data_IF_230656082694
#
_entry.id   IF_230656082694
#
_cell.length_a   1.000
_cell.length_b   1.000
_cell.length_c   1.000
_cell.angle_alpha   90.00
_cell.angle_beta   90.00
_cell.angle_gamma   90.00
#
_symmetry.space_group_name_H-M   'P 1'
#
loop_
_entity.id
_entity.type
_entity.pdbx_description
1 polymer ?
#
# COMPACT_ATOMS: atom_id res chain seq x y z
N UNK A 1 1.05 -15.32 14.81
CA UNK A 1 1.39 -13.76 14.30
C UNK A 1 1.27 -13.97 12.67
N UNK A 2 1.34 -13.23 12.07
CA UNK A 2 1.69 -12.99 10.88
C UNK A 2 2.78 -13.11 10.48
N UNK A 3 3.48 -13.36 9.11
CA UNK A 3 4.50 -13.53 8.61
C UNK A 3 4.84 -13.11 7.21
N UNK A 4 4.26 -11.96 6.96
CA UNK A 4 3.75 -11.39 5.59
C UNK A 4 5.16 -11.18 4.94
N UNK A 5 6.22 -10.16 6.02
CA UNK A 5 7.65 -10.15 5.77
C UNK A 5 8.64 -10.59 6.33
N UNK A 6 8.35 -12.06 6.44
CA UNK A 6 9.13 -12.91 7.19
C UNK A 6 10.51 -13.32 6.94
N UNK A 7 10.73 -12.61 5.07
CA UNK A 7 11.87 -13.40 5.00
C UNK A 7 12.61 -12.05 4.38
N UNK A 8 12.31 -10.86 4.49
CA UNK A 8 12.63 -9.24 4.24
C UNK A 8 12.44 -8.38 5.46
N UNK A 9 13.68 -7.87 5.24
CA UNK A 9 13.87 -6.34 6.18
C UNK A 9 13.02 -5.58 5.36
N UNK A 10 12.35 -4.19 5.97
CA UNK A 10 12.48 -3.03 5.39
C UNK A 10 13.09 -2.15 4.85
N UNK A 11 13.63 -1.16 3.70
CA UNK A 11 14.40 -0.06 3.46
C UNK A 11 13.96 0.90 5.40
N UNK A 12 15.34 1.78 5.33
CA UNK A 12 14.92 2.39 6.39
C UNK A 12 13.78 3.61 5.84
N UNK A 13 12.84 3.77 6.89
CA UNK A 13 11.47 4.48 6.55
C UNK A 13 11.75 5.65 5.94
N UNK A 14 12.57 6.69 6.53
CA UNK A 14 12.63 8.03 6.07
C UNK A 14 13.32 7.91 4.61
N UNK A 15 14.35 7.48 4.17
CA UNK A 15 14.71 6.88 2.73
C UNK A 15 13.63 6.72 1.95
N UNK A 16 12.86 5.84 2.47
CA UNK A 16 11.95 5.08 1.48
C UNK A 16 11.19 6.41 1.17
N UNK A 17 9.95 6.72 2.14
CA UNK A 17 9.25 7.86 2.10
C UNK A 17 9.65 9.30 1.17
N UNK A 18 11.44 9.60 1.22
CA UNK A 18 11.79 10.63 0.67
C UNK A 18 11.97 10.14 -1.13
N UNK A 19 12.49 8.69 -1.51
CA UNK A 19 11.81 7.91 -2.38
C UNK A 19 10.42 8.41 -2.98
N UNK A 20 9.69 8.21 -2.20
CA UNK A 20 7.91 8.34 -2.87
C UNK A 20 7.99 9.75 -2.97
N UNK A 21 8.50 10.83 -2.33
CA UNK A 21 8.08 12.09 -2.76
C UNK A 21 8.91 12.50 -3.56
N UNK A 22 10.78 12.40 -4.07
CA UNK A 22 11.47 12.72 -4.92
C UNK A 22 10.37 11.96 -6.30
N UNK A 23 9.72 10.85 -6.30
CA UNK A 23 9.35 10.20 -7.51
C UNK A 23 8.37 11.08 -7.92
N UNK A 24 7.28 11.29 -6.81
CA UNK A 24 6.21 12.21 -7.22
C UNK A 24 6.34 13.15 -8.24
N UNK A 25 7.47 14.21 -7.29
CA UNK A 25 8.08 15.40 -7.99
C UNK A 25 8.67 15.22 -9.24
N UNK A 26 9.36 13.99 -9.65
CA UNK A 26 9.64 14.06 -10.86
C UNK A 26 8.35 13.80 -11.74
N UNK A 27 7.31 13.28 -11.58
CA UNK A 27 6.72 12.70 -12.48
C UNK A 27 5.69 14.02 -12.93
N UNK A 28 5.63 15.20 -11.49
CA UNK A 28 4.85 16.05 -11.63
C UNK A 28 5.68 16.99 -12.61
N UNK A 29 6.86 17.53 -12.35
CA UNK A 29 8.09 18.42 -13.06
C UNK A 29 8.42 17.71 -14.61
N UNK A 30 7.49 16.83 -15.32
CA UNK A 30 7.27 16.47 -16.16
C UNK A 30 6.00 16.35 -16.93
N UNK A 31 4.75 17.09 -16.03
CA UNK A 31 4.09 17.40 -16.24
C UNK A 31 2.75 16.39 -16.64
N UNK A 32 3.00 15.23 -15.50
CA UNK A 32 2.45 13.87 -15.38
C UNK A 32 1.43 13.84 -14.28
N UNK A 33 0.75 12.71 -14.36
CA UNK A 33 0.24 12.76 -12.89
C UNK A 33 0.64 11.22 -12.41
N UNK A 34 0.97 11.41 -10.71
CA UNK A 34 1.18 10.06 -10.31
C UNK A 34 0.21 9.41 -9.83
N UNK A 35 -0.60 8.24 -10.14
CA UNK A 35 -1.57 7.20 -9.93
C UNK A 35 -1.00 6.79 -8.68
N UNK A 36 -1.46 6.75 -7.40
CA UNK A 36 -1.04 6.02 -6.64
C UNK A 36 -2.07 5.06 -6.03
N UNK A 37 -2.14 3.88 -6.50
CA UNK A 37 -3.33 2.65 -5.88
C UNK A 37 -2.93 2.29 -4.49
N UNK A 38 -4.09 2.52 -3.45
CA UNK A 38 -3.59 2.18 -1.96
C UNK A 38 -5.22 1.15 -1.50
N UNK A 39 -5.64 1.02 -0.45
CA UNK A 39 -5.85 -0.04 0.51
C UNK A 39 -6.89 1.03 1.23
N UNK A 40 -8.08 1.01 1.08
CA UNK A 40 -8.58 2.24 1.84
C UNK A 40 -8.68 2.15 3.54
N UNK A 41 -8.04 1.14 4.03
CA UNK A 41 -7.94 1.13 5.40
C UNK A 41 -6.31 1.32 5.72
N UNK A 42 -5.71 2.37 6.80
CA UNK A 42 -4.72 2.62 6.65
C UNK A 42 -3.84 3.20 5.53
N UNK A 43 -3.35 2.90 4.29
CA UNK A 43 -2.52 2.99 3.25
C UNK A 43 -2.50 4.41 3.17
N UNK A 44 -4.43 4.57 2.45
CA UNK A 44 -4.86 5.65 1.99
C UNK A 44 -4.31 7.18 3.25
N UNK A 45 -4.29 6.75 4.73
CA UNK A 45 -4.00 7.90 5.44
C UNK A 45 -2.55 7.94 5.04
N UNK A 46 -2.19 7.23 5.13
CA UNK A 46 -0.47 7.29 5.17
C UNK A 46 -0.03 8.27 4.13
N UNK A 47 0.08 7.43 3.12
CA UNK A 47 0.39 8.07 1.80
C UNK A 47 -0.44 9.55 1.91
N UNK A 48 -1.35 10.10 2.24
CA UNK A 48 -1.91 11.50 2.11
C UNK A 48 -1.23 12.36 2.89
N UNK A 49 -0.76 11.59 4.59
CA UNK A 49 -0.19 12.26 5.64
C UNK A 49 1.17 12.76 5.17
N UNK A 50 2.04 11.74 4.48
CA UNK A 50 3.34 11.67 3.70
C UNK A 50 2.92 12.83 3.11
N UNK A 51 2.57 12.93 1.83
CA UNK A 51 2.26 13.93 0.65
C UNK A 51 2.13 15.20 1.49
N UNK A 52 1.25 15.20 2.41
CA UNK A 52 1.17 16.35 3.63
C UNK A 52 2.16 17.54 3.80
N UNK A 53 2.48 16.50 4.51
CA UNK A 53 4.23 16.22 5.16
C UNK A 53 5.30 16.65 4.30
N UNK A 54 5.10 16.50 3.01
CA UNK A 54 6.25 17.17 2.23
C UNK A 54 6.39 18.69 1.95
N UNK A 55 5.17 19.70 1.96
CA UNK A 55 5.15 20.88 1.29
C UNK A 55 4.52 21.16 0.52
N UNK A 56 4.91 20.12 -0.24
CA UNK A 56 4.82 20.74 -2.18
C UNK A 56 3.13 21.45 -2.37
N UNK A 57 3.03 21.81 -3.02
CA UNK A 57 1.93 22.78 -3.60
C UNK A 57 1.31 21.87 -4.63
N UNK A 58 0.74 20.51 -4.30
CA UNK A 58 0.41 19.55 -5.38
C UNK A 58 -0.93 19.79 -5.06
N UNK A 59 -1.54 19.49 -6.72
CA UNK A 59 -3.05 19.53 -6.86
C UNK A 59 -3.19 17.94 -6.49
N UNK A 60 -3.35 17.30 -5.10
CA UNK A 60 -3.97 16.04 -4.74
C UNK A 60 -5.41 15.88 -4.70
N UNK A 61 -5.83 14.49 -5.51
CA UNK A 61 -7.49 14.48 -5.49
C UNK A 61 -7.08 12.63 -4.55
N UNK A 62 -8.04 12.62 -4.08
CA UNK A 62 -8.33 11.40 -3.04
C UNK A 62 -9.84 10.54 -3.41
N UNK A 63 -10.01 9.44 -3.93
CA UNK A 63 -11.00 9.10 -4.36
C UNK A 63 -11.08 7.69 -4.06
N UNK A 64 -12.20 7.21 -4.07
CA UNK A 64 -12.44 5.73 -3.66
C UNK A 64 -13.10 5.61 -2.05
N UNK A 65 -13.25 4.33 -1.15
CA UNK A 65 -13.64 3.60 -0.35
C UNK A 65 -12.83 4.50 1.23
N UNK A 66 -11.60 4.86 0.73
CA UNK A 66 -11.01 5.38 1.89
C UNK A 66 -11.05 6.79 2.69
N UNK A 67 -11.83 7.59 1.65
CA UNK A 67 -12.28 8.96 2.09
C UNK A 67 -13.57 8.03 3.21
N UNK A 68 -14.80 6.88 3.18
CA UNK A 68 -15.24 7.09 4.06
C UNK A 68 -14.94 6.47 4.91
N UNK A 69 -13.56 5.59 4.57
CA UNK A 69 -13.04 5.12 6.05
C UNK A 69 -12.08 6.04 6.92
N UNK A 70 -11.19 7.17 6.21
CA UNK A 70 -11.30 8.38 6.87
C UNK A 70 -12.23 8.81 8.11
N UNK A 71 -13.38 9.33 7.57
CA UNK A 71 -14.53 9.65 8.13
C UNK A 71 -14.44 9.26 9.50
N UNK A 72 -14.97 7.82 9.42
CA UNK A 72 -15.19 7.06 10.80
C UNK A 72 -13.89 7.02 11.53
N UNK A 73 -12.48 7.12 10.62
CA UNK A 73 -11.36 7.09 11.74
C UNK A 73 -11.79 8.82 12.55
N UNK A 74 -12.25 9.22 11.94
CA UNK A 74 -12.19 10.73 12.92
C UNK A 74 -14.07 10.70 13.38
N UNK A 75 -14.73 10.29 13.32
CA UNK A 75 -15.66 10.05 14.17
C UNK A 75 -15.33 8.99 15.73
N UNK A 76 -14.23 8.69 15.19
CA UNK A 76 -13.45 7.34 16.32
C UNK A 76 -12.29 7.53 16.51
N UNK A 77 -12.27 9.07 17.51
CA UNK A 77 -10.85 9.72 17.06
C UNK A 77 -9.64 9.28 18.34
N UNK A 78 -10.29 8.52 19.61
CA UNK A 78 -9.52 7.54 20.19
C UNK A 78 -8.67 6.57 19.80
N UNK A 79 -8.92 5.72 18.72
CA UNK A 79 -8.65 5.07 18.28
C UNK A 79 -7.28 5.31 17.21
N UNK A 80 -7.27 6.79 17.17
CA UNK A 80 -6.46 7.67 16.13
C UNK A 80 -5.51 7.80 16.66
N UNK A 81 -4.08 7.86 16.71
CA UNK A 81 -2.34 8.11 17.36
C UNK A 81 -2.29 9.83 17.52
N UNK A 82 -3.02 10.54 16.28
CA UNK A 82 -3.05 11.76 16.04
C UNK A 82 -4.29 12.09 14.92
N UNK A 83 -5.31 12.65 15.48
CA UNK A 83 -6.69 12.20 15.25
C UNK A 83 -7.04 13.82 14.11
N UNK A 84 -6.19 14.86 14.93
CA UNK A 84 -6.32 16.07 14.60
C UNK A 84 -5.42 16.66 13.15
N UNK A 85 -4.07 15.70 13.21
CA UNK A 85 -3.08 15.43 11.78
C UNK A 85 -4.49 15.29 11.01
N UNK A 86 -4.97 14.22 10.91
CA UNK A 86 -5.77 13.10 10.13
C UNK A 86 -7.07 13.76 9.71
N UNK A 87 -7.24 15.00 10.82
CA UNK A 87 -8.39 15.89 10.25
C UNK A 87 -7.52 16.82 9.12
N UNK A 88 -6.72 17.42 9.56
CA UNK A 88 -5.83 18.06 8.49
C UNK A 88 -5.52 17.60 7.25
N UNK A 89 -4.95 16.79 6.90
CA UNK A 89 -4.64 15.88 5.85
C UNK A 89 -5.96 15.64 4.84
N UNK A 90 -7.22 15.17 5.87
CA UNK A 90 -8.03 14.95 4.77
C UNK A 90 -8.94 16.13 4.38
N UNK A 91 -8.90 17.42 5.31
CA UNK A 91 -9.30 18.77 4.23
C UNK A 91 -8.28 19.21 3.32
N UNK A 92 -7.07 18.90 3.49
CA UNK A 92 -5.92 19.39 2.32
C UNK A 92 -5.78 18.88 1.19
N UNK A 93 -6.79 17.41 0.68
CA UNK A 93 -7.12 16.46 -0.34
C UNK A 93 -7.98 16.97 -0.59
N UNK A 94 -8.25 16.81 -1.60
CA UNK A 94 -9.36 17.34 -2.67
C UNK A 94 -10.15 15.76 -3.04
N UNK A 95 -11.11 15.83 -2.26
CA UNK A 95 -12.07 14.32 -2.20
C UNK A 95 -12.96 14.70 -3.69
N UNK A 96 -13.10 13.02 -4.16
CA UNK A 96 -13.82 12.73 -5.13
C UNK A 96 -15.33 12.35 -4.97
N UNK A 97 -16.34 12.98 -5.16
CA UNK A 97 -17.48 12.81 -4.60
C UNK A 97 -18.51 12.46 -5.17
N UNK A 98 -17.63 13.01 -6.85
CA UNK A 98 -18.95 13.04 -8.05
C UNK A 98 -18.33 12.26 -9.20
N UNK A 99 -19.13 12.13 -10.17
CA UNK A 99 -18.36 12.27 -11.57
C UNK A 99 -17.90 13.06 -12.13
N UNK A 100 -18.62 14.44 -12.07
CA UNK A 100 -17.57 15.58 -12.33
C UNK A 100 -16.38 15.72 -11.60
N UNK A 101 -15.78 15.42 -10.21
CA UNK A 101 -14.67 15.63 -9.52
C UNK A 101 -13.78 14.60 -9.96
N UNK A 102 -14.20 13.31 -10.68
CA UNK A 102 -13.48 12.00 -11.03
C UNK A 102 -13.02 12.55 -12.25
N UNK A 103 -13.42 13.39 -13.01
CA UNK A 103 -13.16 13.93 -14.26
C UNK A 103 -12.18 14.79 -14.50
N UNK A 104 -12.24 16.00 -13.24
CA UNK A 104 -11.42 16.91 -12.77
C UNK A 104 -10.01 16.25 -12.06
N UNK A 105 -10.08 15.58 -11.66
CA UNK A 105 -9.16 14.23 -10.86
C UNK A 105 -8.14 14.07 -11.93
N UNK A 106 -8.33 13.54 -13.30
CA UNK A 106 -7.14 13.58 -14.62
C UNK A 106 -6.49 14.31 -14.60
N UNK A 107 -6.56 15.94 -14.20
CA UNK A 107 -5.57 17.21 -14.33
C UNK A 107 -5.14 17.05 -12.69
N UNK A 108 -4.83 16.09 -11.81
CA UNK A 108 -4.03 16.21 -10.89
C UNK A 108 -2.47 15.79 -10.94
N UNK A 109 -1.98 16.37 -9.83
CA UNK A 109 -0.46 16.00 -9.98
C UNK A 109 -0.18 15.10 -9.51
N UNK A 110 -1.37 14.69 -8.40
CA UNK A 110 -1.77 12.97 -7.73
C UNK A 110 -2.94 12.75 -7.69
N UNK A 111 -2.99 11.35 -8.01
CA UNK A 111 -4.54 10.83 -7.81
C UNK A 111 -4.02 9.59 -6.63
N UNK A 112 -4.68 9.75 -5.14
CA UNK A 112 -4.91 8.45 -4.13
C UNK A 112 -5.63 8.14 -4.36
N UNK A 113 -5.82 6.56 -4.60
CA UNK A 113 -6.92 5.73 -4.44
C UNK A 113 -7.35 4.56 -4.43
N UNK A 114 -8.24 3.84 -4.47
CA UNK A 114 -8.72 2.48 -4.54
C UNK A 114 -9.14 1.66 -5.73
N UNK A 115 -8.27 0.29 -5.57
CA UNK A 115 -7.61 -0.46 -4.94
C UNK A 115 -6.48 -0.69 -4.94
N UNK A 116 -5.59 -0.78 -3.41
CA UNK A 116 -4.15 -0.51 -3.84
C UNK A 116 -3.55 -1.86 -4.30
N UNK A 117 -4.24 -3.09 -4.64
CA UNK A 117 -3.78 -4.46 -5.68
C UNK A 117 -3.97 -4.13 -6.75
N UNK A 118 -4.70 -3.25 -7.45
CA UNK A 118 -5.27 -3.61 -9.12
C UNK A 118 -5.96 -3.85 -9.17
N UNK A 119 -7.18 -5.03 -8.60
CA UNK A 119 -7.73 -5.82 -8.90
C UNK A 119 -9.36 -5.32 -9.48
N UNK A 120 -10.11 -3.83 -9.01
CA UNK A 120 -10.59 -3.28 -9.40
C UNK A 120 -10.79 -1.61 -8.65
N UNK A 121 -12.15 -1.13 -8.95
CA UNK A 121 -12.56 0.21 -8.17
C UNK A 121 -11.79 1.06 -8.90
N UNK A 122 -11.88 2.65 -8.49
CA UNK A 122 -11.78 3.77 -9.48
C UNK A 122 -10.63 3.49 -9.39
N UNK A 123 -9.20 2.92 -9.33
CA UNK A 123 -7.89 2.73 -9.81
C UNK A 123 -7.58 2.20 -10.78
N UNK A 124 -8.65 1.49 -11.79
CA UNK A 124 -8.66 1.09 -12.80
C UNK A 124 -9.68 2.15 -13.86
N UNK A 125 -10.23 2.76 -13.43
CA UNK A 125 -10.96 3.80 -14.04
C UNK A 125 -10.07 4.95 -14.25
N UNK A 126 -8.84 5.43 -13.82
CA UNK A 126 -8.13 6.21 -13.63
C UNK A 126 -7.06 5.87 -14.96
N UNK A 127 -6.74 4.28 -14.31
CA UNK A 127 -5.27 4.31 -15.18
C UNK A 127 -5.83 3.72 -16.05
N UNK A 128 -6.81 3.28 -16.73
CA UNK A 128 -7.49 3.32 -18.57
C UNK A 128 -7.62 4.88 -18.76
N UNK A 129 -7.62 5.68 -18.36
CA UNK A 129 -7.45 7.04 -18.89
C UNK A 129 -6.05 7.60 -19.16
N UNK A 130 -5.34 7.14 -17.57
CA UNK A 130 -4.36 7.56 -17.75
C UNK A 130 -2.70 6.85 -18.41
N UNK A 131 -2.96 5.35 -19.30
CA UNK A 131 -1.97 4.66 -19.56
C UNK A 131 -1.58 5.05 -21.08
N UNK A 132 -2.26 6.33 -21.51
CA UNK A 132 -1.77 6.24 -23.32
C UNK A 132 -0.67 7.39 -22.71
N UNK A 133 -0.75 8.59 -21.93
CA UNK A 133 -0.20 9.54 -21.90
C UNK A 133 1.57 8.91 -20.80
N UNK A 134 2.39 8.78 -21.71
CA UNK A 134 3.81 8.17 -20.45
C UNK A 134 4.73 9.35 -19.91
N UNK A 135 4.10 10.89 -19.62
CA UNK A 135 4.53 11.64 -18.55
C UNK A 135 3.44 11.09 -17.25
N UNK A 136 2.65 10.37 -17.31
CA UNK A 136 2.08 9.85 -16.01
C UNK A 136 3.26 8.63 -15.23
N UNK A 137 2.57 8.06 -14.38
CA UNK A 137 3.45 6.67 -13.40
C UNK A 137 2.60 6.30 -12.77
N UNK A 138 2.48 4.94 -11.93
CA UNK A 138 2.13 4.16 -11.32
C UNK A 138 2.65 4.01 -10.21
N UNK A 139 2.48 4.52 -9.02
CA UNK A 139 3.36 4.58 -7.81
C UNK A 139 2.78 3.38 -6.83
N UNK A 140 2.85 1.85 -6.76
CA UNK A 140 2.62 1.14 -5.95
C UNK A 140 3.01 0.92 -4.62
N UNK A 141 2.56 1.05 -3.84
CA UNK A 141 3.20 1.92 -1.77
C UNK A 141 3.41 0.20 -1.47
N UNK A 142 3.00 -0.81 -1.83
CA UNK A 142 3.19 -2.01 -0.64
C UNK A 142 2.72 -2.93 -1.35
N UNK A 143 3.18 -4.35 -1.00
CA UNK A 143 3.27 -5.33 -1.39
C UNK A 143 1.90 -6.20 -2.16
N UNK A 144 2.07 -7.06 -3.38
CA UNK A 144 1.15 -7.24 -4.55
C UNK A 144 1.27 -8.39 -4.47
N UNK A 145 0.09 -9.20 -4.09
CA UNK A 145 0.00 -10.69 -3.73
C UNK A 145 0.01 -11.46 -5.10
N UNK A 146 0.15 -12.51 -4.94
CA UNK A 146 0.08 -13.69 -6.38
C UNK A 146 -1.22 -13.44 -6.45
N UNK A 147 -1.37 -13.36 -8.03
CA UNK A 147 -2.53 -13.56 -9.06
C UNK A 147 -3.34 -11.62 -8.83
N UNK A 148 -2.70 -11.09 -7.93
CA UNK A 148 -3.14 -9.33 -8.23
C UNK A 148 -2.94 -8.82 -9.50
N UNK A 149 -3.87 -8.07 -10.04
CA UNK A 149 -3.79 -6.83 -11.00
C UNK A 149 -2.13 -6.19 -10.77
N UNK A 150 -2.02 -5.90 -10.09
CA UNK A 150 -0.68 -4.69 -9.50
C UNK A 150 0.68 -5.95 -9.40
N UNK A 151 0.77 -7.41 -9.21
CA UNK A 151 1.33 -8.36 -9.76
C UNK A 151 1.57 -8.69 -10.99
N UNK A 152 0.55 -8.74 -11.64
CA UNK A 152 0.52 -9.21 -13.13
C UNK A 152 1.39 -7.55 -13.69
N UNK A 153 0.57 -6.71 -13.71
CA UNK A 153 1.41 -5.59 -14.04
C UNK A 153 2.92 -5.24 -14.06
N UNK A 154 2.96 -5.66 -13.24
CA UNK A 154 4.92 -5.46 -12.64
C UNK A 154 5.43 -6.97 -13.25
N UNK A 155 4.75 -7.88 -13.52
CA UNK A 155 5.47 -9.18 -14.22
C UNK A 155 5.71 -8.66 -15.69
N UNK A 156 4.24 -8.47 -16.08
CA UNK A 156 3.83 -8.46 -18.03
C UNK A 156 4.06 -7.05 -18.53
N UNK A 157 3.63 -6.17 -17.54
CA UNK A 157 3.25 -4.43 -18.14
C UNK A 157 1.53 -4.62 -18.57
N UNK A 158 1.00 -5.66 -18.22
CA UNK A 158 -0.23 -5.50 -18.71
C UNK A 158 -1.27 -5.83 -17.21
N UNK A 159 -2.44 -5.35 -17.38
CA UNK A 159 -3.36 -5.91 -16.49
C UNK A 159 -4.70 -5.73 -17.15
N UNK A 160 -5.91 -6.38 -16.15
CA UNK A 160 -7.23 -6.66 -16.71
C UNK A 160 -7.77 -5.40 -16.53
N UNK A 161 -8.16 -4.81 -17.57
CA UNK A 161 -9.36 -3.74 -17.64
C UNK A 161 -10.65 -3.72 -18.32
N UNK A 162 -11.58 -4.07 -17.14
CA UNK A 162 -13.13 -4.29 -17.51
C UNK A 162 -13.12 -5.40 -18.61
N UNK A 163 -12.49 -6.93 -18.38
CA UNK A 163 -12.72 -7.82 -18.93
C UNK A 163 -11.46 -8.41 -19.76
N UNK A 164 -10.54 -7.26 -20.28
CA UNK A 164 -9.67 -6.65 -21.32
C UNK A 164 -8.26 -7.01 -20.55
N UNK A 165 -7.19 -7.98 -21.09
CA UNK A 165 -5.93 -8.06 -20.76
C UNK A 165 -5.69 -6.82 -21.68
N UNK A 166 -4.89 -5.77 -21.15
CA UNK A 166 -4.72 -4.19 -21.69
C UNK A 166 -3.15 -4.22 -21.08
N UNK A 167 -2.38 -3.71 -22.32
CA UNK A 167 -0.73 -2.73 -22.25
C UNK A 167 -1.19 -1.98 -21.36
N UNK A 168 -0.03 -1.58 -20.31
CA UNK A 168 0.35 -0.40 -19.58
C UNK A 168 1.45 0.29 -19.79
N UNK A 169 1.79 0.86 -20.74
CA UNK A 169 3.02 1.50 -21.54
C UNK A 169 3.25 2.79 -20.44
N UNK A 170 3.02 2.56 -19.29
CA UNK A 170 3.26 3.79 -18.43
C UNK A 170 4.62 3.48 -16.99
N UNK A 171 5.49 3.99 -16.32
CA UNK A 171 6.39 3.48 -15.39
C UNK A 171 5.65 3.37 -14.49
N UNK A 172 6.17 2.14 -13.98
CA UNK A 172 5.70 1.51 -12.64
C UNK A 172 6.54 0.86 -11.56
N UNK A 173 6.67 2.03 -10.73
CA UNK A 173 7.51 1.98 -9.11
C UNK A 173 6.43 1.61 -8.15
N UNK A 174 7.59 0.72 -7.46
CA UNK A 174 7.51 0.26 -6.12
C UNK A 174 7.68 1.01 -4.98
N UNK A 175 6.91 1.15 -3.87
CA UNK A 175 7.71 1.41 -2.23
C UNK A 175 7.54 0.39 -1.43
N UNK A 176 8.49 0.46 -0.49
CA UNK A 176 8.22 -0.56 0.74
C UNK A 176 7.62 0.03 1.53
N UNK A 177 6.26 0.98 1.63
CA UNK A 177 5.00 1.49 2.42
C UNK A 177 4.67 0.96 3.54
N UNK A 178 4.83 -0.55 3.64
CA UNK A 178 3.76 -1.41 4.08
C UNK A 178 3.96 -0.98 5.85
N UNK A 179 2.95 -1.80 5.83
CA UNK A 179 2.12 -1.77 7.41
C UNK A 179 2.48 -2.58 7.96
N UNK A 180 2.79 -3.55 7.94
CA UNK A 180 3.21 -4.92 8.41
C UNK A 180 4.69 -4.69 8.71
N UNK A 181 4.89 -5.47 9.67
CA UNK A 181 6.62 -5.31 10.21
C UNK A 181 7.50 -6.13 9.44
N UNK A 182 9.05 -6.02 9.20
CA UNK A 182 9.64 -6.44 8.51
C UNK A 182 10.19 -7.60 9.51
N UNK A 183 11.01 -8.36 8.84
CA UNK A 183 11.61 -9.83 9.58
C UNK A 183 11.92 -9.37 10.81
N UNK A 184 13.10 -8.45 11.21
CA UNK A 184 13.29 -8.01 12.30
C UNK A 184 12.69 -7.57 13.38
N UNK A 185 11.90 -6.74 13.03
CA UNK A 185 10.56 -6.52 14.02
C UNK A 185 9.60 -7.49 13.86
N UNK A 186 9.25 -8.34 13.84
CA UNK A 186 8.58 -9.90 13.58
C UNK A 186 9.35 -10.23 14.77
N UNK A 187 10.53 -10.72 14.32
CA UNK A 187 11.65 -11.92 15.56
C UNK A 187 11.74 -10.74 16.59
N UNK A 188 11.84 -9.44 17.01
CA UNK A 188 11.84 -8.95 18.02
C UNK A 188 10.46 -8.58 18.54
N UNK A 189 9.12 -8.57 18.32
CA UNK A 189 7.81 -8.65 18.19
C UNK A 189 7.55 -10.23 19.40
N UNK A 190 7.92 -11.00 18.68
CA UNK A 190 7.62 -12.45 19.03
C UNK A 190 8.67 -12.80 20.45
N UNK A 191 9.60 -12.33 20.04
CA UNK A 191 10.66 -12.30 21.52
C UNK A 191 10.38 -11.99 23.00
N UNK A 192 9.56 -10.21 22.49
CA UNK A 192 8.79 -9.42 23.58
C UNK A 192 7.94 -10.07 24.21
N UNK A 193 7.15 -10.82 23.52
CA UNK A 193 5.94 -11.48 24.20
C UNK A 193 6.40 -13.02 25.16
N UNK A 194 7.80 -13.14 25.42
CA UNK A 194 8.19 -14.27 25.72
C UNK A 194 7.70 -15.68 25.95
N UNK A 195 6.67 -15.89 24.72
CA UNK A 195 5.88 -17.20 24.54
C UNK A 195 6.42 -18.29 23.84
N UNK A 196 6.27 -19.74 24.95
CA UNK A 196 7.62 -20.72 24.69
C UNK A 196 7.40 -21.28 23.01
N UNK A 197 6.05 -20.99 22.45
CA UNK A 197 5.34 -21.87 21.45
C UNK A 197 5.11 -20.61 20.08
N UNK A 198 5.42 -20.17 18.89
CA UNK A 198 4.62 -19.45 18.14
C UNK A 198 3.94 -20.44 16.90
N UNK A 199 3.26 -19.33 16.40
CA UNK A 199 2.21 -20.45 15.46
C UNK A 199 2.37 -19.32 14.23
N UNK A 200 2.90 -19.53 13.13
CA UNK A 200 3.29 -18.52 12.02
C UNK A 200 2.01 -18.98 10.62
N UNK A 201 1.48 -17.58 10.22
CA UNK A 201 0.72 -17.96 9.63
C UNK A 201 0.74 -16.63 8.61
N UNK A 202 -0.43 -16.03 7.77
CA UNK A 202 -0.67 -15.27 6.75
C UNK A 202 0.32 -14.63 5.93
N UNK A 203 1.21 -15.32 5.19
CA UNK A 203 2.16 -15.73 4.38
C UNK A 203 2.39 -16.19 2.94
N UNK A 204 3.26 -16.29 2.21
CA UNK A 204 3.12 -16.73 1.14
C UNK A 204 4.28 -18.07 1.78
N UNK A 205 4.09 -19.72 1.28
CA UNK A 205 4.59 -20.85 1.82
C UNK A 205 5.99 -21.00 2.23
N UNK A 206 6.87 -19.97 1.09
CA UNK A 206 8.41 -19.91 0.97
C UNK A 206 8.46 -19.01 2.00
N UNK A 207 8.04 -18.17 2.35
CA UNK A 207 8.57 -17.52 3.24
C UNK A 207 8.88 -17.63 4.58
N UNK A 208 7.78 -18.36 5.09
CA UNK A 208 7.40 -18.71 6.27
C UNK A 208 9.06 -19.31 7.14
N UNK A 209 9.49 -20.25 6.33
CA UNK A 209 10.49 -20.80 7.13
C UNK A 209 11.80 -20.27 7.69
N UNK A 210 12.07 -19.07 6.57
CA UNK A 210 13.07 -18.15 7.10
C UNK A 210 12.91 -17.51 8.23
N UNK A 211 11.99 -17.09 9.12
CA UNK A 211 11.52 -16.61 10.53
C UNK A 211 11.53 -17.66 11.02
N UNK A 212 10.98 -18.86 10.69
CA UNK A 212 10.84 -20.02 11.96
C UNK A 212 12.37 -20.22 12.25
N UNK A 213 12.82 -20.27 11.61
CA UNK A 213 14.38 -20.43 11.83
C UNK A 213 15.29 -19.36 12.64
N UNK A 214 14.53 -18.60 12.41
CA UNK A 214 15.20 -17.24 13.55
C UNK A 214 14.85 -17.02 14.56
N UNK A 215 13.26 -17.64 14.98
CA UNK A 215 12.61 -17.95 15.83
C UNK A 215 13.01 -19.39 17.09
N UNK A 216 13.25 -20.18 16.32
CA UNK A 216 13.56 -21.50 16.92
C UNK A 216 15.32 -21.09 17.50
N UNK A 217 15.91 -20.80 16.94
CA UNK A 217 17.43 -19.98 16.99
C UNK A 217 17.33 -19.42 18.85
N UNK A 218 16.37 -18.90 18.87
CA UNK A 218 16.48 -18.13 20.07
C UNK A 218 15.28 -19.35 21.14
N UNK A 219 15.16 -20.39 20.84
CA UNK A 219 14.45 -21.38 21.82
C UNK A 219 12.97 -21.68 21.92
N UNK A 220 12.88 -20.86 20.61
CA UNK A 220 11.01 -20.47 20.68
C UNK A 220 10.85 -21.73 19.69
N UNK A 221 9.36 -22.75 20.34
CA UNK A 221 9.01 -23.02 19.27
C UNK A 221 7.75 -23.14 18.57
N UNK A 222 8.27 -23.04 16.80
CA UNK A 222 7.53 -22.50 15.86
C UNK A 222 6.47 -23.62 15.21
N UNK A 223 5.47 -23.66 14.78
CA UNK A 223 4.24 -24.22 14.18
C UNK A 223 3.86 -23.62 12.88
N UNK A 224 3.75 -23.87 11.41
CA UNK A 224 3.91 -23.42 10.18
C UNK A 224 2.33 -24.26 10.09
N UNK A 225 1.24 -24.28 10.43
CA UNK A 225 0.33 -24.65 10.30
C UNK A 225 -0.61 -25.07 8.48
N UNK A 226 -0.82 -25.70 7.76
CA UNK A 226 -1.11 -25.84 6.56
C UNK A 226 -2.43 -25.24 6.63
N UNK A 227 -3.02 -24.99 5.40
CA UNK A 227 -4.96 -25.22 5.28
C UNK A 227 -5.19 -26.28 5.77
N UNK A 228 -6.76 -26.08 5.97
CA UNK A 228 -7.85 -27.49 6.46
C UNK A 228 -6.74 -28.60 7.37
N UNK A 229 -5.38 -28.43 7.56
CA UNK A 229 -5.00 -29.54 8.53
C UNK A 229 -5.32 -28.82 9.89
N UNK A 230 -5.81 -29.97 10.77
CA UNK A 230 -5.66 -29.92 12.18
C UNK A 230 -4.62 -29.94 13.02
N UNK A 231 -3.88 -29.09 13.86
CA UNK A 231 -2.56 -29.30 15.18
C UNK A 231 -2.88 -29.19 16.08
N UNK A 232 -2.47 -30.44 17.03
CA UNK A 232 -2.51 -30.15 18.06
C UNK A 232 -1.13 -29.47 18.75
N UNK A 233 -1.25 -28.40 19.46
CA UNK A 233 -0.22 -27.90 20.32
C UNK A 233 0.22 -28.08 21.90
#
# INVERSE_FOLDING_TARGET
MEATYGGSDHPERAAEEQRFIDRVVEVVERGGTALVPVFANGRSQDVLTLLWKSKLKLNVHFDGMGQRVTKTFLENPEFVNDAKRLKEVFHWSKRVSSKSDRKKALSADVIVTTSGMLDGGPSIWYLNRLRNDPRNAILLTGYQAEGSGGRLLTETGRLQIFGKLTDIPLEVDRFALSNHAGQKQLLEFALATGAPDVILFHSDPDVRPTLAALLEKEGVRVHMPRNHESYTI
#
